data_IF_271356787409
#
_entry.id   IF_271356787409
#
_cell.length_a   1.000
_cell.length_b   1.000
_cell.length_c   1.000
_cell.angle_alpha   90.00
_cell.angle_beta   90.00
_cell.angle_gamma   90.00
#
_symmetry.space_group_name_H-M   'P 1'
#
loop_
_entity.id
_entity.type
_entity.pdbx_description
1 polymer ?
#
# COMPACT_ATOMS: atom_id res chain seq x y z
N UNK A 1 -3.82 -22.97 -16.22
CA UNK A 1 -3.28 -22.05 -14.17
C UNK A 1 -1.96 -22.18 -14.43
N UNK A 2 -1.80 -20.63 -13.91
CA UNK A 2 -0.89 -19.91 -14.02
C UNK A 2 0.74 -20.38 -12.92
N UNK A 3 0.73 -21.85 -12.20
CA UNK A 3 1.54 -22.23 -11.94
C UNK A 3 1.87 -21.47 -10.18
N UNK A 4 1.24 -20.92 -9.70
CA UNK A 4 1.77 -20.44 -8.52
C UNK A 4 2.12 -21.23 -7.37
N UNK A 5 2.74 -21.01 -6.48
CA UNK A 5 2.86 -21.69 -4.88
C UNK A 5 1.71 -21.81 -4.24
N UNK A 6 1.17 -23.43 -3.53
CA UNK A 6 0.11 -23.25 -2.68
C UNK A 6 0.34 -22.63 -1.05
N UNK A 7 1.49 -21.43 -1.72
CA UNK A 7 1.87 -20.75 -0.23
C UNK A 7 0.86 -19.15 -0.47
N UNK A 8 0.93 -19.28 -1.45
CA UNK A 8 -0.29 -17.80 -2.29
C UNK A 8 -1.13 -17.82 -1.55
N UNK A 9 -2.31 -17.18 -0.93
CA UNK A 9 -3.18 -16.98 -0.55
C UNK A 9 -4.34 -15.63 -1.38
N UNK A 10 -5.33 -15.52 -1.04
CA UNK A 10 -5.95 -14.23 -1.30
C UNK A 10 -5.86 -13.24 -0.36
N UNK A 11 -5.17 -13.77 0.57
CA UNK A 11 -4.75 -12.01 1.25
C UNK A 11 -3.56 -11.86 0.91
N UNK A 12 -2.72 -12.33 0.08
CA UNK A 12 -1.22 -11.72 -0.80
C UNK A 12 -2.09 -10.94 -2.07
N UNK A 13 -3.26 -11.61 -2.36
CA UNK A 13 -3.35 -10.71 -3.88
C UNK A 13 -3.95 -8.80 -3.04
N UNK A 14 -4.50 -9.59 -2.05
CA UNK A 14 -5.54 -7.88 -1.51
C UNK A 14 -4.40 -7.36 -0.88
N UNK A 15 -2.75 -7.99 -0.23
CA UNK A 15 -1.73 -6.93 0.17
C UNK A 15 -1.34 -6.10 -1.21
N UNK A 16 -0.78 -6.89 -2.59
CA UNK A 16 -0.83 -6.55 -3.45
C UNK A 16 -1.49 -5.27 -4.28
N UNK A 17 -2.97 -5.44 -3.98
CA UNK A 17 -3.43 -4.05 -4.39
C UNK A 17 -3.95 -3.25 -3.79
N UNK A 18 -3.61 -3.23 -2.24
CA UNK A 18 -3.33 -2.49 -1.46
C UNK A 18 -2.28 -1.33 -1.72
N UNK A 19 -1.00 -2.21 -2.02
CA UNK A 19 0.33 -1.21 -1.97
C UNK A 19 0.19 -0.75 -3.62
N UNK A 20 -0.18 -1.11 -4.45
CA UNK A 20 -0.42 -0.62 -5.88
C UNK A 20 -1.40 0.46 -5.50
N UNK A 21 -2.46 0.57 -4.84
CA UNK A 21 -3.61 1.14 -4.91
C UNK A 21 -3.23 2.64 -4.20
N UNK A 22 -2.33 2.83 -3.09
CA UNK A 22 -1.08 3.47 -2.48
C UNK A 22 -0.40 4.25 -2.93
N UNK A 23 0.38 3.57 -3.86
CA UNK A 23 1.10 3.94 -4.81
C UNK A 23 0.39 5.02 -5.99
N UNK A 24 -0.56 4.21 -6.57
CA UNK A 24 -1.63 5.33 -7.59
C UNK A 24 -2.20 6.48 -7.09
N UNK A 25 -2.61 6.41 -5.75
CA UNK A 25 -3.10 7.56 -4.68
C UNK A 25 -2.14 8.71 -4.25
N UNK A 26 -0.71 8.32 -5.05
CA UNK A 26 0.62 9.09 -4.49
C UNK A 26 0.43 9.33 -2.43
N UNK A 27 0.44 8.37 -2.23
CA UNK A 27 0.43 7.70 -1.05
C UNK A 27 -0.35 8.05 0.12
N UNK A 28 -1.49 8.13 -0.47
CA UNK A 28 -2.75 8.41 0.45
C UNK A 28 -3.51 7.19 1.35
N UNK A 29 -2.56 6.91 2.59
CA UNK A 29 -3.13 5.89 3.15
C UNK A 29 -4.72 5.84 3.66
N UNK A 30 -5.29 7.23 3.83
CA UNK A 30 -6.59 7.40 3.97
C UNK A 30 -7.83 6.59 2.70
N UNK A 31 -7.45 6.93 1.85
CA UNK A 31 -7.96 6.55 0.76
C UNK A 31 -7.91 4.68 0.10
N UNK A 32 -6.25 3.83 0.64
CA UNK A 32 -6.72 2.91 0.89
C UNK A 32 -7.63 2.03 2.11
N UNK A 33 -6.97 2.94 3.27
CA UNK A 33 -8.27 2.47 4.56
C UNK A 33 -9.88 2.18 4.09
N UNK A 34 -10.25 3.57 3.16
CA UNK A 34 -11.67 3.20 2.91
C UNK A 34 -11.55 2.39 1.85
N UNK A 35 -11.14 2.36 0.46
CA UNK A 35 -11.31 1.29 -0.37
C UNK A 35 -10.98 -0.06 0.25
N UNK A 36 -10.61 -0.21 1.34
CA UNK A 36 -10.35 -1.55 2.11
C UNK A 36 -10.90 -1.76 3.08
N UNK A 37 -12.00 -0.93 3.73
CA UNK A 37 -13.03 -1.14 4.76
C UNK A 37 -12.64 -1.77 6.08
N UNK A 38 -11.52 -1.34 5.69
CA UNK A 38 -10.41 -1.06 7.23
C UNK A 38 -11.04 -0.08 8.75
N UNK A 39 -11.78 -0.83 9.54
CA UNK A 39 -12.77 -0.24 10.53
C UNK A 39 -11.40 0.97 11.18
N UNK A 40 -9.88 0.46 11.00
CA UNK A 40 -8.86 0.75 11.96
C UNK A 40 -7.78 1.07 11.02
N UNK A 41 -7.23 2.40 11.15
CA UNK A 41 -5.74 3.12 10.15
C UNK A 41 -4.65 2.12 10.92
N UNK A 42 -4.94 1.88 11.74
CA UNK A 42 -3.48 0.73 12.13
C UNK A 42 -3.88 -0.41 11.48
N UNK A 43 -4.54 -1.35 11.07
CA UNK A 43 -4.76 -2.51 9.85
C UNK A 43 -3.94 -2.10 8.67
N UNK A 44 -4.40 -0.58 7.80
CA UNK A 44 -3.75 0.25 6.79
C UNK A 44 -2.30 0.36 6.85
N UNK A 45 -1.86 0.36 8.05
CA UNK A 45 -0.20 1.07 8.02
C UNK A 45 0.84 0.15 7.54
N UNK A 46 0.26 -1.34 7.73
CA UNK A 46 1.53 -2.46 6.78
C UNK A 46 1.79 -1.69 5.59
N UNK A 47 1.22 -1.02 4.88
CA UNK A 47 0.83 -1.00 3.51
C UNK A 47 2.43 0.27 3.23
N UNK A 48 2.02 1.17 4.20
CA UNK A 48 2.92 1.98 4.29
C UNK A 48 4.77 1.64 4.65
N UNK A 49 4.88 0.58 5.61
CA UNK A 49 6.12 0.29 5.90
C UNK A 49 6.82 -0.48 4.99
N UNK A 50 5.84 -1.33 4.03
CA UNK A 50 6.49 -1.59 2.87
C UNK A 50 6.84 -1.17 1.81
N UNK A 51 6.19 0.20 1.16
CA UNK A 51 6.12 1.09 0.84
C UNK A 51 6.75 2.55 1.15
N UNK A 52 7.88 2.36 1.53
CA UNK A 52 8.10 4.27 2.11
C UNK A 52 8.42 5.06 1.32
N UNK A 53 7.35 5.90 1.15
CA UNK A 53 8.05 7.03 0.05
C UNK A 53 8.94 7.68 0.19
N UNK A 54 9.80 7.40 -1.20
CA UNK A 54 11.29 7.99 -1.21
C UNK A 54 11.38 8.94 -0.59
N UNK A 55 11.83 9.28 0.47
CA UNK A 55 12.15 10.42 1.48
C UNK A 55 12.45 11.61 0.81
N UNK A 56 13.83 11.59 0.68
CA UNK A 56 14.47 12.14 -0.19
C UNK A 56 14.19 13.21 -1.02
N UNK A 57 12.80 12.46 -2.06
CA UNK A 57 11.96 13.37 -3.12
C UNK A 57 11.40 13.88 -2.61
N UNK A 58 9.82 13.59 -1.34
CA UNK A 58 9.49 14.27 -0.70
C UNK A 58 10.22 15.47 -0.15
N UNK A 59 11.47 15.76 0.72
CA UNK A 59 12.17 16.71 1.08
C UNK A 59 12.84 17.75 -0.24
N UNK A 60 13.06 17.26 -1.33
CA UNK A 60 13.27 17.66 -2.39
C UNK A 60 12.01 18.51 -3.00
N UNK A 61 11.45 18.27 -3.16
CA UNK A 61 9.89 18.72 -3.47
C UNK A 61 9.29 19.71 -2.72
N UNK A 62 9.90 20.18 -1.13
CA UNK A 62 9.51 20.81 -0.24
C UNK A 62 10.71 22.06 -0.31
N UNK A 63 11.69 22.05 -0.26
CA UNK A 63 12.55 22.81 -0.97
C UNK A 63 13.07 23.13 -2.28
N UNK A 64 12.58 23.13 -3.34
CA UNK A 64 12.09 23.36 -4.74
C UNK A 64 10.94 24.68 -4.86
#
# INVERSE_FOLDING_TARGET
>A
RAGLSSHYSIHCLRHTYACQLYKASDYNLRLVQKQLGHSSIRTTEVYADVMEPDTQKALEKLYT
#
